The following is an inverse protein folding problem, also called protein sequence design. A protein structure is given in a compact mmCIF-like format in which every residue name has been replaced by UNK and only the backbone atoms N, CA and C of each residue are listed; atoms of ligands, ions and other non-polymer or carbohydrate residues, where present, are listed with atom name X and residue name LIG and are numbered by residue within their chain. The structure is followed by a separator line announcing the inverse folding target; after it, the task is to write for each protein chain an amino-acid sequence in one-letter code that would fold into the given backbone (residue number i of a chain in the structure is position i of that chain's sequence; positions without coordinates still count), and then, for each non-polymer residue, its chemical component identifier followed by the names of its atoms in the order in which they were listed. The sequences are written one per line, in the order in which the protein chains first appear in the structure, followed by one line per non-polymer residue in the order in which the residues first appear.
data_IF_786102452411
#
_entry.id   IF_786102452411
#
_cell.length_a   1.000
_cell.length_b   1.000
_cell.length_c   1.000
_cell.angle_alpha   90.00
_cell.angle_beta   90.00
_cell.angle_gamma   90.00
#
_symmetry.space_group_name_H-M   'P 1'
#
loop_
_entity.id
_entity.type
_entity.pdbx_description
1 polymer ?
2 polymer ?
3 polymer ?
4 non-polymer ?
5 water ?
#
# COMPACT_ATOMS: atom_id res chain seq x y z
N UNK A 1 -3.00 -24.86 4.91
CA UNK A 1 -3.50 -23.55 4.43
C UNK A 1 -3.37 -23.58 2.93
N UNK A 2 -4.47 -23.26 2.27
CA UNK A 2 -4.62 -23.35 0.85
C UNK A 2 -4.12 -22.05 0.24
N UNK A 3 -2.91 -22.04 -0.30
CA UNK A 3 -2.43 -20.83 -0.94
C UNK A 3 -2.99 -20.64 -2.35
N UNK A 4 -3.25 -19.37 -2.66
CA UNK A 4 -3.93 -18.97 -3.84
C UNK A 4 -2.99 -18.12 -4.70
N UNK A 5 -2.59 -18.69 -5.82
CA UNK A 5 -1.51 -18.15 -6.59
C UNK A 5 -2.04 -17.49 -7.81
N UNK A 6 -2.23 -16.18 -7.72
CA UNK A 6 -2.67 -15.36 -8.83
C UNK A 6 -1.50 -15.10 -9.75
N UNK A 7 -1.70 -15.13 -11.05
CA UNK A 7 -0.66 -14.87 -12.05
C UNK A 7 -1.36 -14.17 -13.18
N UNK A 8 -0.86 -13.02 -13.64
CA UNK A 8 0.34 -12.42 -13.16
C UNK A 8 0.01 -11.53 -11.94
N UNK A 9 1.01 -11.15 -11.17
CA UNK A 9 0.82 -10.20 -10.08
C UNK A 9 0.61 -8.78 -10.60
N UNK A 10 0.91 -8.55 -11.87
CA UNK A 10 0.63 -7.29 -12.47
C UNK A 10 0.28 -7.50 -13.92
N UNK A 11 -0.75 -6.80 -14.35
CA UNK A 11 -1.31 -6.97 -15.68
C UNK A 11 -1.52 -5.60 -16.31
N UNK A 12 -0.56 -5.16 -17.12
CA UNK A 12 -0.74 -3.96 -17.89
C UNK A 12 -1.68 -4.29 -19.03
N UNK A 13 -2.67 -3.43 -19.29
CA UNK A 13 -3.56 -3.55 -20.47
C UNK A 13 -3.84 -2.20 -21.14
N UNK A 14 -4.40 -2.20 -22.36
CA UNK A 14 -5.04 -0.99 -22.92
C UNK A 14 -6.55 -0.83 -22.57
N UNK A 15 -7.08 0.35 -22.81
CA UNK A 15 -8.51 0.63 -22.59
C UNK A 15 -9.39 -0.01 -23.65
N UNK A 16 -10.23 -0.95 -23.23
CA UNK A 16 -11.08 -1.69 -24.14
C UNK A 16 -10.39 -2.93 -24.64
N UNK A 17 -9.55 -3.54 -23.81
CA UNK A 17 -8.87 -4.75 -24.19
C UNK A 17 -9.30 -5.93 -23.37
N UNK A 18 -9.12 -7.11 -23.95
CA UNK A 18 -9.42 -8.37 -23.26
C UNK A 18 -8.35 -8.58 -22.17
N UNK A 19 -8.77 -9.00 -20.97
CA UNK A 19 -7.86 -9.24 -19.87
C UNK A 19 -8.27 -10.39 -19.02
N UNK A 20 -7.31 -11.25 -18.72
CA UNK A 20 -7.50 -12.49 -17.96
C UNK A 20 -6.54 -12.65 -16.76
N UNK A 21 -7.02 -13.25 -15.66
CA UNK A 21 -6.21 -13.51 -14.43
C UNK A 21 -6.40 -14.91 -13.86
N UNK A 22 -5.30 -15.67 -13.85
CA UNK A 22 -5.29 -17.00 -13.31
C UNK A 22 -5.22 -16.99 -11.79
N UNK A 23 -5.95 -17.89 -11.15
CA UNK A 23 -5.85 -18.10 -9.72
C UNK A 23 -5.89 -19.58 -9.46
N UNK A 24 -4.86 -20.08 -8.82
CA UNK A 24 -4.74 -21.53 -8.63
C UNK A 24 -4.53 -21.86 -7.14
N UNK A 25 -5.53 -22.51 -6.55
CA UNK A 25 -5.40 -23.14 -5.23
C UNK A 25 -4.24 -24.13 -5.21
N UNK A 26 -3.62 -24.28 -4.05
CA UNK A 26 -2.70 -25.40 -3.84
C UNK A 26 -3.52 -26.69 -3.71
N UNK A 27 -4.69 -26.65 -3.08
CA UNK A 27 -5.54 -27.87 -3.05
C UNK A 27 -7.00 -27.61 -3.47
N UNK A 28 -7.80 -28.68 -3.53
CA UNK A 28 -9.19 -28.56 -3.96
C UNK A 28 -9.93 -27.65 -2.99
N UNK A 29 -10.92 -26.92 -3.50
CA UNK A 29 -11.71 -26.02 -2.66
C UNK A 29 -13.21 -26.22 -2.92
N UNK A 30 -13.54 -27.45 -3.31
CA UNK A 30 -14.92 -27.87 -3.45
C UNK A 30 -15.31 -28.38 -2.08
N UNK A 31 -16.23 -27.69 -1.46
CA UNK A 31 -16.73 -28.00 -0.15
C UNK A 31 -17.61 -29.20 -0.29
N UNK A 32 -17.64 -30.04 0.74
CA UNK A 32 -18.48 -31.25 0.78
C UNK A 32 -19.97 -31.01 0.52
N UNK A 33 -20.45 -29.79 0.73
CA UNK A 33 -21.83 -29.48 0.36
C UNK A 33 -22.05 -29.46 -1.18
N UNK A 34 -20.93 -29.48 -1.90
CA UNK A 34 -20.91 -29.51 -3.36
C UNK A 34 -20.39 -28.21 -3.98
N UNK A 35 -20.46 -27.10 -3.24
CA UNK A 35 -20.14 -25.81 -3.80
C UNK A 35 -18.65 -25.54 -3.80
N UNK A 36 -18.24 -24.62 -4.68
CA UNK A 36 -16.87 -24.12 -4.73
C UNK A 36 -16.96 -22.63 -4.46
N UNK A 37 -16.52 -22.28 -3.25
CA UNK A 37 -16.55 -20.92 -2.72
C UNK A 37 -15.31 -20.22 -3.13
N UNK A 38 -15.21 -19.98 -4.43
CA UNK A 38 -14.14 -19.22 -5.04
C UNK A 38 -14.74 -17.88 -5.41
N UNK A 39 -14.23 -16.84 -4.77
CA UNK A 39 -14.77 -15.51 -5.00
C UNK A 39 -13.68 -14.62 -5.56
N UNK A 40 -14.11 -13.57 -6.28
CA UNK A 40 -13.21 -12.57 -6.80
C UNK A 40 -13.58 -11.20 -6.28
N UNK A 41 -12.59 -10.41 -5.88
CA UNK A 41 -12.84 -9.09 -5.26
C UNK A 41 -12.07 -7.99 -5.98
N UNK A 42 -12.66 -6.80 -6.09
CA UNK A 42 -11.94 -5.61 -6.60
C UNK A 42 -11.76 -4.59 -5.52
N UNK A 43 -10.52 -4.16 -5.31
CA UNK A 43 -10.20 -3.05 -4.42
C UNK A 43 -9.64 -1.90 -5.22
N UNK A 44 -10.32 -0.77 -5.25
CA UNK A 44 -9.72 0.44 -5.82
C UNK A 44 -8.94 1.21 -4.72
N UNK A 45 -7.98 2.05 -5.10
CA UNK A 45 -7.29 2.87 -4.10
C UNK A 45 -8.23 3.58 -3.11
N UNK A 46 -7.88 3.56 -1.83
CA UNK A 46 -8.69 4.21 -0.80
C UNK A 46 -10.06 3.60 -0.52
N UNK A 47 -10.41 2.53 -1.22
CA UNK A 47 -11.63 1.83 -0.90
C UNK A 47 -11.40 0.40 -0.35
N UNK A 48 -12.41 -0.03 0.39
CA UNK A 48 -12.51 -1.40 0.82
C UNK A 48 -12.85 -2.29 -0.40
N UNK A 49 -12.45 -3.54 -0.36
CA UNK A 49 -12.75 -4.48 -1.44
C UNK A 49 -14.25 -4.69 -1.71
N UNK A 50 -14.55 -5.09 -2.95
CA UNK A 50 -15.92 -5.21 -3.43
C UNK A 50 -16.08 -6.58 -4.07
N UNK A 51 -17.16 -7.28 -3.75
CA UNK A 51 -17.43 -8.58 -4.36
C UNK A 51 -17.85 -8.50 -5.83
N UNK A 52 -17.11 -9.17 -6.71
CA UNK A 52 -17.47 -9.26 -8.12
C UNK A 52 -18.08 -10.61 -8.47
N UNK A 53 -17.39 -11.67 -8.12
CA UNK A 53 -17.81 -13.00 -8.49
C UNK A 53 -17.84 -13.85 -7.24
N UNK A 54 -18.85 -14.69 -7.18
CA UNK A 54 -18.93 -15.72 -6.16
C UNK A 54 -19.21 -17.12 -6.76
N UNK A 55 -18.87 -18.13 -5.97
CA UNK A 55 -19.01 -19.52 -6.42
C UNK A 55 -18.50 -19.70 -7.83
N UNK A 56 -17.31 -19.12 -8.08
CA UNK A 56 -16.53 -19.25 -9.35
C UNK A 56 -17.05 -18.43 -10.53
N UNK A 57 -18.33 -18.53 -10.85
CA UNK A 57 -18.81 -17.97 -12.12
C UNK A 57 -20.11 -17.10 -12.00
N UNK A 58 -20.58 -16.90 -10.75
CA UNK A 58 -21.75 -16.11 -10.46
C UNK A 58 -21.38 -14.68 -10.19
N UNK A 59 -21.79 -13.83 -11.11
CA UNK A 59 -21.60 -12.38 -11.03
C UNK A 59 -22.46 -11.72 -9.96
N UNK A 60 -21.88 -10.89 -9.11
CA UNK A 60 -22.61 -10.26 -8.05
C UNK A 60 -23.54 -9.19 -8.61
N UNK A 61 -24.56 -8.83 -7.84
CA UNK A 61 -25.53 -7.83 -8.25
C UNK A 61 -24.83 -6.60 -8.69
N UNK A 62 -25.34 -6.01 -9.76
CA UNK A 62 -24.82 -4.76 -10.25
C UNK A 62 -23.53 -4.86 -10.99
N UNK A 63 -22.85 -5.99 -10.95
CA UNK A 63 -21.57 -6.11 -11.67
C UNK A 63 -21.87 -6.31 -13.19
N UNK A 64 -21.19 -5.52 -14.03
CA UNK A 64 -21.41 -5.57 -15.49
C UNK A 64 -21.02 -6.95 -16.03
N UNK A 65 -21.72 -7.44 -17.03
CA UNK A 65 -21.47 -8.78 -17.45
C UNK A 65 -20.22 -8.93 -18.32
N UNK A 66 -19.43 -7.87 -18.46
CA UNK A 66 -18.10 -8.00 -19.07
C UNK A 66 -17.10 -8.69 -18.14
N UNK A 67 -17.47 -8.80 -16.86
CA UNK A 67 -16.71 -9.61 -15.92
C UNK A 67 -17.29 -11.01 -16.00
N UNK A 68 -16.44 -12.02 -16.13
CA UNK A 68 -16.87 -13.40 -16.04
C UNK A 68 -15.81 -14.20 -15.30
N UNK A 69 -16.23 -15.20 -14.53
CA UNK A 69 -15.28 -16.11 -13.92
C UNK A 69 -15.48 -17.48 -14.48
N UNK A 70 -14.42 -18.23 -14.70
CA UNK A 70 -14.55 -19.62 -15.20
C UNK A 70 -13.65 -20.51 -14.35
N UNK A 71 -13.72 -21.82 -14.54
CA UNK A 71 -12.89 -22.77 -13.83
C UNK A 71 -13.59 -23.88 -13.07
N UNK A 72 -12.77 -24.73 -12.45
CA UNK A 72 -13.25 -25.88 -11.66
C UNK A 72 -12.18 -26.37 -10.70
N UNK A 73 -12.56 -26.76 -9.48
CA UNK A 73 -11.60 -27.39 -8.52
C UNK A 73 -10.43 -26.55 -7.98
N UNK A 74 -9.49 -26.27 -8.88
CA UNK A 74 -8.15 -25.78 -8.55
C UNK A 74 -7.73 -24.65 -9.48
N UNK A 75 -8.11 -24.80 -10.75
CA UNK A 75 -7.77 -23.85 -11.77
C UNK A 75 -8.97 -22.97 -12.01
N UNK A 76 -8.77 -21.67 -11.78
CA UNK A 76 -9.82 -20.66 -11.85
C UNK A 76 -9.30 -19.47 -12.59
N UNK A 77 -10.22 -18.68 -13.14
CA UNK A 77 -9.83 -17.61 -14.01
C UNK A 77 -10.86 -16.47 -13.96
N UNK A 78 -10.40 -15.24 -14.10
CA UNK A 78 -11.29 -14.07 -14.18
C UNK A 78 -10.98 -13.37 -15.48
N UNK A 79 -12.01 -13.09 -16.27
CA UNK A 79 -11.83 -12.43 -17.55
C UNK A 79 -12.61 -11.12 -17.59
N UNK A 80 -12.11 -10.16 -18.35
CA UNK A 80 -12.74 -8.89 -18.61
C UNK A 80 -12.60 -8.62 -20.11
N UNK A 81 -13.70 -8.70 -20.83
CA UNK A 81 -13.66 -8.58 -22.28
C UNK A 81 -13.21 -7.23 -22.83
N UNK A 82 -13.71 -6.16 -22.24
CA UNK A 82 -13.41 -4.80 -22.73
C UNK A 82 -13.14 -3.94 -21.52
N UNK A 83 -11.87 -3.83 -21.18
CA UNK A 83 -11.43 -3.19 -19.94
C UNK A 83 -11.67 -1.68 -19.98
N UNK A 84 -12.19 -1.16 -18.87
CA UNK A 84 -12.50 0.26 -18.69
C UNK A 84 -11.75 0.85 -17.51
N UNK A 85 -11.83 2.18 -17.44
CA UNK A 85 -11.10 2.94 -16.44
C UNK A 85 -11.45 2.44 -15.05
N UNK A 86 -12.75 2.37 -14.74
CA UNK A 86 -13.22 1.96 -13.40
C UNK A 86 -12.80 0.55 -12.98
N UNK A 87 -12.48 -0.34 -13.93
CA UNK A 87 -12.02 -1.67 -13.57
C UNK A 87 -10.64 -1.64 -12.94
N UNK A 88 -9.90 -0.55 -13.16
CA UNK A 88 -8.52 -0.53 -12.72
C UNK A 88 -8.49 -0.61 -11.20
N UNK A 89 -7.50 -1.33 -10.67
CA UNK A 89 -7.41 -1.57 -9.26
C UNK A 89 -6.78 -2.91 -9.02
N UNK A 90 -6.86 -3.41 -7.79
CA UNK A 90 -6.29 -4.70 -7.46
C UNK A 90 -7.40 -5.75 -7.37
N UNK A 91 -7.19 -6.87 -8.07
CA UNK A 91 -8.06 -8.04 -8.04
C UNK A 91 -7.51 -9.19 -7.18
N UNK A 92 -8.32 -9.59 -6.21
CA UNK A 92 -8.00 -10.66 -5.32
C UNK A 92 -8.96 -11.80 -5.57
N UNK A 93 -8.40 -12.99 -5.74
CA UNK A 93 -9.22 -14.18 -5.72
C UNK A 93 -9.21 -14.73 -4.28
N UNK A 94 -10.21 -15.51 -3.94
CA UNK A 94 -10.43 -15.86 -2.54
C UNK A 94 -11.13 -17.20 -2.39
N UNK A 95 -10.74 -17.97 -1.37
CA UNK A 95 -11.42 -19.22 -1.08
C UNK A 95 -12.10 -19.22 0.30
N UNK A 96 -13.37 -19.56 0.35
CA UNK A 96 -14.06 -19.70 1.62
C UNK A 96 -14.44 -21.12 1.94
N UNK A 97 -13.75 -22.06 1.33
CA UNK A 97 -14.03 -23.47 1.62
C UNK A 97 -13.27 -23.94 2.87
N UNK A 98 -11.96 -23.70 2.89
CA UNK A 98 -11.08 -24.25 3.93
C UNK A 98 -10.55 -23.14 4.84
N UNK A 99 -10.69 -23.36 6.14
CA UNK A 99 -10.12 -22.49 7.16
C UNK A 99 -8.65 -22.87 7.23
N UNK A 100 -7.73 -21.92 7.28
CA UNK A 100 -8.04 -20.49 7.33
C UNK A 100 -8.43 -19.96 5.96
N UNK A 101 -9.57 -19.28 5.88
CA UNK A 101 -9.93 -18.52 4.69
C UNK A 101 -8.72 -17.76 4.17
N UNK A 102 -8.42 -17.85 2.86
CA UNK A 102 -7.28 -17.10 2.24
C UNK A 102 -7.57 -16.40 0.89
N UNK A 103 -6.91 -15.25 0.71
CA UNK A 103 -6.83 -14.50 -0.55
C UNK A 103 -5.50 -14.68 -1.25
N UNK A 104 -5.49 -14.54 -2.55
CA UNK A 104 -4.23 -14.38 -3.28
C UNK A 104 -3.56 -13.04 -2.97
N UNK A 105 -2.36 -12.90 -3.53
CA UNK A 105 -1.50 -11.72 -3.39
C UNK A 105 -2.17 -10.46 -3.99
N UNK A 106 -2.72 -10.59 -5.18
CA UNK A 106 -3.41 -9.47 -5.75
C UNK A 106 -2.78 -9.13 -7.08
N UNK A 107 -3.60 -9.17 -8.10
CA UNK A 107 -3.18 -8.81 -9.41
C UNK A 107 -3.54 -7.34 -9.60
N UNK A 108 -2.55 -6.48 -9.76
CA UNK A 108 -2.87 -5.07 -9.92
C UNK A 108 -3.15 -4.84 -11.39
N UNK A 109 -4.34 -4.35 -11.67
CA UNK A 109 -4.69 -4.00 -13.03
C UNK A 109 -4.31 -2.54 -13.31
N UNK A 110 -3.17 -2.39 -13.99
CA UNK A 110 -2.58 -1.10 -14.28
C UNK A 110 -2.52 -0.93 -15.78
N UNK A 111 -2.47 0.31 -16.27
CA UNK A 111 -2.44 0.49 -17.72
C UNK A 111 -1.02 0.45 -18.30
N UNK A 112 -0.99 0.08 -19.58
CA UNK A 112 0.24 0.05 -20.34
C UNK A 112 0.37 1.31 -21.17
N UNK A 113 1.59 1.55 -21.64
CA UNK A 113 1.90 2.74 -22.42
C UNK A 113 3.32 2.56 -22.96
N UNK A 114 3.76 3.49 -23.82
CA UNK A 114 5.08 3.40 -24.44
C UNK A 114 6.23 3.43 -23.41
N UNK A 115 7.36 2.77 -23.70
CA UNK A 115 8.44 2.68 -22.71
C UNK A 115 9.09 4.06 -22.53
N UNK A 116 9.62 4.33 -21.34
CA UNK A 116 10.32 5.61 -21.07
C UNK A 116 11.35 5.45 -19.98
N UNK A 117 12.57 5.84 -20.31
CA UNK A 117 13.68 5.83 -19.37
C UNK A 117 13.46 6.86 -18.26
N UNK A 118 13.99 6.57 -17.07
CA UNK A 118 13.82 7.45 -15.92
C UNK A 118 14.71 8.67 -15.97
N UNK A 119 14.24 9.78 -15.43
CA UNK A 119 15.03 11.00 -15.30
C UNK A 119 15.62 11.06 -13.88
N UNK A 120 16.88 10.64 -13.82
CA UNK A 120 17.61 10.51 -12.59
C UNK A 120 18.21 11.88 -12.25
N UNK A 121 18.19 12.20 -10.98
CA UNK A 121 18.93 13.31 -10.49
C UNK A 121 19.37 13.00 -9.07
N UNK A 122 20.60 13.41 -8.76
CA UNK A 122 21.16 13.22 -7.42
C UNK A 122 21.28 14.54 -6.64
N UNK A 123 21.18 14.41 -5.32
CA UNK A 123 21.26 15.54 -4.40
C UNK A 123 22.03 15.12 -3.16
N UNK A 124 23.14 15.77 -2.86
CA UNK A 124 23.81 15.53 -1.58
C UNK A 124 23.01 16.07 -0.42
N UNK A 125 23.53 15.81 0.78
CA UNK A 125 23.09 16.51 1.99
C UNK A 125 23.13 18.04 1.83
N UNK A 126 22.14 18.71 2.42
CA UNK A 126 22.06 20.17 2.45
C UNK A 126 22.86 20.66 3.65
N UNK A 127 23.14 21.96 3.70
CA UNK A 127 23.88 22.58 4.81
C UNK A 127 23.18 22.32 6.11
N UNK A 128 21.87 22.53 6.09
CA UNK A 128 21.02 22.33 7.26
C UNK A 128 21.26 20.97 7.90
N UNK A 129 21.13 19.91 7.11
CA UNK A 129 21.23 18.56 7.67
C UNK A 129 22.63 18.29 8.24
N UNK A 130 23.60 18.77 7.50
CA UNK A 130 24.99 18.61 7.87
C UNK A 130 25.31 19.24 9.23
N UNK A 131 24.89 20.46 9.44
CA UNK A 131 25.17 21.03 10.73
C UNK A 131 24.38 20.32 11.82
N UNK A 132 23.47 19.41 11.47
CA UNK A 132 22.82 18.51 12.47
C UNK A 132 23.55 17.21 12.80
N UNK A 133 24.48 16.79 11.97
CA UNK A 133 25.24 15.58 12.28
C UNK A 133 24.73 14.37 11.54
N UNK A 134 23.92 14.59 10.52
CA UNK A 134 23.40 13.50 9.73
C UNK A 134 23.51 13.83 8.27
N UNK A 135 23.62 12.80 7.45
CA UNK A 135 23.86 12.96 6.01
C UNK A 135 22.98 11.99 5.25
N UNK A 136 22.17 12.53 4.34
CA UNK A 136 21.37 11.73 3.44
C UNK A 136 21.56 12.21 2.00
N UNK A 137 21.78 11.25 1.12
CA UNK A 137 21.87 11.55 -0.30
C UNK A 137 20.60 11.03 -0.95
N UNK A 138 20.03 11.88 -1.78
CA UNK A 138 18.74 11.59 -2.35
C UNK A 138 18.85 11.53 -3.87
N UNK A 139 18.22 10.51 -4.42
CA UNK A 139 18.17 10.27 -5.82
C UNK A 139 16.77 10.08 -6.25
N UNK A 140 16.33 10.89 -7.20
CA UNK A 140 15.02 10.69 -7.82
C UNK A 140 15.10 10.02 -9.18
N UNK A 141 14.11 9.18 -9.50
CA UNK A 141 14.02 8.50 -10.78
C UNK A 141 12.61 8.65 -11.34
N UNK A 142 12.43 9.68 -12.17
CA UNK A 142 11.12 10.20 -12.46
C UNK A 142 10.59 9.85 -13.84
N UNK A 143 9.31 9.51 -13.87
CA UNK A 143 8.54 9.40 -15.11
C UNK A 143 8.99 8.31 -16.07
N UNK A 144 9.13 7.11 -15.53
CA UNK A 144 9.54 5.95 -16.27
C UNK A 144 8.49 4.87 -16.36
N UNK A 145 8.72 3.97 -17.33
CA UNK A 145 7.85 2.83 -17.68
C UNK A 145 8.68 1.86 -18.52
N UNK A 146 8.58 0.55 -18.29
CA UNK A 146 7.68 -0.06 -17.31
C UNK A 146 8.10 0.14 -15.86
N UNK A 147 7.14 -0.06 -14.96
CA UNK A 147 7.32 0.14 -13.53
C UNK A 147 8.57 -0.50 -12.93
N UNK A 148 9.04 -1.63 -13.46
CA UNK A 148 10.18 -2.35 -12.87
C UNK A 148 11.51 -1.64 -13.14
N UNK A 149 12.35 -1.56 -12.10
CA UNK A 149 13.65 -0.87 -12.14
C UNK A 149 14.58 -1.30 -11.01
N UNK A 150 15.87 -1.35 -11.33
CA UNK A 150 16.93 -1.66 -10.36
C UNK A 150 17.74 -0.40 -10.08
N UNK A 151 17.81 0.01 -8.80
CA UNK A 151 18.71 1.06 -8.37
C UNK A 151 19.83 0.51 -7.49
N UNK A 152 21.05 0.97 -7.75
CA UNK A 152 22.21 0.69 -6.91
C UNK A 152 22.83 1.96 -6.39
N UNK A 153 23.41 1.86 -5.19
CA UNK A 153 24.28 2.88 -4.63
C UNK A 153 25.72 2.36 -4.60
N UNK A 154 26.65 3.27 -4.85
CA UNK A 154 28.08 2.97 -4.81
C UNK A 154 28.71 4.13 -4.11
N UNK A 155 29.55 3.81 -3.13
CA UNK A 155 30.36 4.77 -2.38
C UNK A 155 31.84 4.44 -2.70
N UNK A 156 32.54 5.38 -3.32
CA UNK A 156 33.95 5.21 -3.68
C UNK A 156 34.14 3.92 -4.46
N UNK A 157 33.15 3.60 -5.31
CA UNK A 157 33.16 2.41 -6.16
C UNK A 157 32.43 1.17 -5.64
N UNK A 158 32.49 0.92 -4.32
CA UNK A 158 31.79 -0.24 -3.68
C UNK A 158 30.28 -0.05 -3.56
N UNK A 159 29.55 -1.10 -3.89
CA UNK A 159 28.11 -1.15 -3.72
C UNK A 159 27.71 -1.02 -2.26
N UNK A 160 26.56 -0.42 -2.00
CA UNK A 160 26.06 -0.32 -0.64
C UNK A 160 24.58 -0.68 -0.47
N UNK A 161 24.36 -1.65 0.43
CA UNK A 161 23.04 -2.26 0.67
C UNK A 161 22.33 -1.64 1.90
N UNK A 162 23.06 -1.58 3.00
CA UNK A 162 22.50 -1.23 4.29
C UNK A 162 22.34 0.27 4.41
N UNK A 163 21.23 0.69 5.04
CA UNK A 163 20.88 2.09 5.27
C UNK A 163 20.24 2.82 4.10
N UNK A 164 19.64 2.06 3.18
CA UNK A 164 18.91 2.59 2.01
C UNK A 164 17.39 2.38 2.11
N UNK A 165 16.62 3.33 1.59
CA UNK A 165 15.15 3.31 1.69
C UNK A 165 14.51 3.85 0.44
N UNK A 166 13.54 3.13 -0.08
CA UNK A 166 12.96 3.45 -1.36
C UNK A 166 11.50 3.77 -1.28
N UNK A 167 10.99 4.60 -2.19
CA UNK A 167 9.56 4.88 -2.21
C UNK A 167 9.18 5.03 -3.66
N UNK A 168 8.05 4.43 -4.06
CA UNK A 168 7.57 4.45 -5.44
C UNK A 168 6.17 5.02 -5.44
N UNK A 169 5.82 5.75 -6.50
CA UNK A 169 4.49 6.29 -6.63
C UNK A 169 3.67 5.35 -7.48
N UNK A 170 2.36 5.41 -7.27
CA UNK A 170 1.44 4.76 -8.17
C UNK A 170 1.37 5.49 -9.50
N UNK A 171 1.03 4.70 -10.50
CA UNK A 171 0.86 5.17 -11.82
C UNK A 171 0.20 6.55 -11.90
N UNK A 172 0.86 7.45 -12.61
CA UNK A 172 0.51 8.86 -12.62
C UNK A 172 -0.77 9.12 -13.40
N UNK A 173 -1.54 10.10 -12.93
CA UNK A 173 -2.85 10.45 -13.49
C UNK A 173 -2.82 10.85 -14.93
N UNK A 174 -1.78 11.58 -15.29
CA UNK A 174 -1.66 12.09 -16.63
C UNK A 174 -0.90 11.12 -17.52
N UNK A 175 0.42 11.07 -17.36
CA UNK A 175 1.27 10.31 -18.28
C UNK A 175 1.37 8.79 -18.02
N UNK A 176 0.72 8.30 -16.98
CA UNK A 176 0.71 6.85 -16.67
C UNK A 176 2.10 6.30 -16.41
N UNK A 177 3.04 7.16 -16.01
CA UNK A 177 4.40 6.74 -15.62
C UNK A 177 4.48 6.52 -14.12
N UNK A 178 5.57 5.88 -13.75
CA UNK A 178 5.87 5.63 -12.38
C UNK A 178 7.10 6.47 -12.03
N UNK A 179 7.22 6.85 -10.77
CA UNK A 179 8.37 7.57 -10.34
C UNK A 179 8.93 6.90 -9.09
N UNK A 180 10.19 7.16 -8.80
CA UNK A 180 10.86 6.50 -7.70
C UNK A 180 11.72 7.50 -6.99
N UNK A 181 11.82 7.31 -5.67
CA UNK A 181 12.76 8.08 -4.87
C UNK A 181 13.57 7.17 -4.00
N UNK A 182 14.89 7.32 -4.06
CA UNK A 182 15.82 6.51 -3.24
C UNK A 182 16.69 7.43 -2.36
N UNK A 183 16.87 7.07 -1.11
CA UNK A 183 17.65 7.87 -0.18
C UNK A 183 18.63 6.97 0.53
N UNK A 184 19.88 7.39 0.54
CA UNK A 184 20.88 6.65 1.23
C UNK A 184 21.22 7.45 2.47
N UNK A 185 21.08 6.84 3.63
CA UNK A 185 21.25 7.57 4.88
C UNK A 185 22.50 7.18 5.65
N UNK A 186 23.39 8.15 5.89
CA UNK A 186 24.67 7.91 6.57
C UNK A 186 24.83 8.78 7.81
N UNK A 187 25.75 8.42 8.68
CA UNK A 187 26.19 9.35 9.71
C UNK A 187 27.08 10.40 9.04
N UNK A 188 27.09 11.61 9.59
CA UNK A 188 27.88 12.68 9.04
C UNK A 188 29.31 12.20 8.92
N UNK A 189 29.74 11.50 9.97
CA UNK A 189 31.10 10.96 10.12
C UNK A 189 31.50 10.03 8.96
N UNK A 190 30.61 9.08 8.69
CA UNK A 190 30.72 8.16 7.55
C UNK A 190 30.70 8.93 6.19
N UNK A 191 29.81 9.92 6.05
CA UNK A 191 29.74 10.77 4.84
C UNK A 191 31.02 11.49 4.49
N UNK A 192 31.66 12.08 5.50
CA UNK A 192 32.89 12.84 5.33
C UNK A 192 34.16 11.99 5.38
N UNK A 193 34.03 10.67 5.60
CA UNK A 193 35.15 9.73 5.40
C UNK A 193 35.24 9.21 3.99
N UNK A 194 34.16 9.31 3.22
CA UNK A 194 34.13 8.81 1.84
C UNK A 194 33.84 9.98 0.92
N UNK A 195 34.18 9.85 -0.36
CA UNK A 195 34.15 11.02 -1.25
C UNK A 195 33.17 10.89 -2.41
N UNK A 196 33.23 9.77 -3.12
CA UNK A 196 32.39 9.53 -4.30
C UNK A 196 30.99 8.92 -3.99
N UNK A 197 29.92 9.51 -4.48
CA UNK A 197 28.61 8.96 -4.19
C UNK A 197 27.84 8.82 -5.49
N UNK A 198 27.37 7.61 -5.76
CA UNK A 198 26.85 7.29 -7.06
C UNK A 198 25.49 6.60 -6.99
N UNK A 199 24.58 7.12 -7.81
CA UNK A 199 23.23 6.62 -7.94
C UNK A 199 23.13 6.02 -9.33
N UNK A 200 22.92 4.72 -9.38
CA UNK A 200 22.96 4.00 -10.63
C UNK A 200 21.65 3.23 -10.86
N UNK A 201 21.09 3.43 -12.05
CA UNK A 201 19.76 2.97 -12.41
C UNK A 201 19.82 2.13 -13.68
N UNK A 202 19.28 0.91 -13.63
CA UNK A 202 19.17 0.12 -14.84
C UNK A 202 17.71 -0.11 -15.08
N UNK A 203 17.35 -0.05 -16.37
CA UNK A 203 16.00 -0.09 -16.85
C UNK A 203 15.98 -0.60 -18.31
N UNK A 204 14.93 -1.31 -18.72
CA UNK A 204 14.88 -1.85 -20.10
C UNK A 204 14.59 -0.78 -21.15
N UNK A 205 15.16 0.39 -20.95
CA UNK A 205 15.15 1.44 -21.95
C UNK A 205 16.57 1.76 -22.35
N UNK A 206 17.54 1.13 -21.69
CA UNK A 206 18.92 1.14 -22.15
C UNK A 206 19.63 -0.11 -21.64
N UNK A 207 20.62 -0.57 -22.40
CA UNK A 207 21.57 -1.56 -21.92
C UNK A 207 22.52 -0.89 -20.93
N UNK A 208 22.82 0.39 -21.11
CA UNK A 208 23.67 1.12 -20.19
C UNK A 208 22.88 1.55 -18.96
N UNK A 209 23.52 1.49 -17.78
CA UNK A 209 22.92 2.04 -16.57
C UNK A 209 23.07 3.54 -16.63
N UNK A 210 22.04 4.23 -16.18
CA UNK A 210 22.08 5.67 -16.03
C UNK A 210 22.84 5.94 -14.74
N UNK A 211 23.94 6.68 -14.83
CA UNK A 211 24.85 6.92 -13.71
C UNK A 211 24.83 8.39 -13.40
N UNK A 212 24.59 8.72 -12.13
CA UNK A 212 24.61 10.10 -11.64
C UNK A 212 25.42 10.03 -10.39
N UNK A 213 26.40 10.89 -10.28
CA UNK A 213 27.24 10.88 -9.09
C UNK A 213 27.88 12.23 -8.85
N UNK A 214 28.38 12.43 -7.64
CA UNK A 214 29.15 13.62 -7.30
C UNK A 214 30.26 13.28 -6.32
N UNK A 215 31.21 14.20 -6.23
CA UNK A 215 32.24 14.15 -5.20
C UNK A 215 31.97 15.19 -4.14
N UNK A 216 32.06 14.74 -2.90
CA UNK A 216 31.89 15.59 -1.75
C UNK A 216 32.71 16.89 -1.72
N UNK A 217 33.89 16.91 -2.34
CA UNK A 217 34.75 18.12 -2.27
C UNK A 217 34.22 19.30 -3.06
N UNK A 218 33.78 19.04 -4.29
CA UNK A 218 33.52 20.11 -5.27
C UNK A 218 32.23 20.89 -5.01
N UNK A 219 31.60 20.03 -3.46
CA UNK A 219 30.28 20.48 -3.08
C UNK A 219 30.29 21.88 -2.56
N UNK B 1 -28.62 1.25 4.28
CA UNK B 1 -29.40 0.86 5.50
C UNK B 1 -28.81 -0.40 6.18
N UNK B 2 -27.91 -1.11 5.48
CA UNK B 2 -27.07 -2.15 6.10
C UNK B 2 -25.65 -1.63 6.07
N UNK B 3 -25.07 -1.47 7.24
CA UNK B 3 -23.76 -0.83 7.41
C UNK B 3 -22.91 -1.50 8.49
N UNK B 4 -21.60 -1.34 8.37
CA UNK B 4 -20.66 -1.80 9.37
C UNK B 4 -19.61 -0.72 9.60
N UNK B 5 -19.39 -0.40 10.88
CA UNK B 5 -18.55 0.72 11.24
C UNK B 5 -17.57 0.23 12.32
N UNK B 6 -16.28 0.37 12.04
CA UNK B 6 -15.25 -0.16 12.91
C UNK B 6 -14.78 0.95 13.77
N UNK B 7 -14.51 0.63 15.04
CA UNK B 7 -13.98 1.56 16.02
C UNK B 7 -12.68 0.98 16.56
N UNK B 8 -11.70 1.86 16.79
CA UNK B 8 -10.37 1.46 17.22
C UNK B 8 -9.72 2.58 18.01
N UNK B 9 -8.58 2.29 18.62
CA UNK B 9 -7.84 3.31 19.33
C UNK B 9 -7.09 4.30 18.40
N UNK B 10 -6.71 3.87 17.21
CA UNK B 10 -5.90 4.65 16.29
C UNK B 10 -4.49 4.18 16.43
N UNK B 11 -4.03 4.07 17.67
CA UNK B 11 -2.62 3.81 17.98
C UNK B 11 -2.44 3.23 19.39
N UNK B 12 -1.46 2.32 19.51
CA UNK B 12 -1.10 1.68 20.77
C UNK B 12 0.28 1.05 20.62
N UNK B 13 0.93 0.78 21.75
CA UNK B 13 2.33 0.34 21.74
C UNK B 13 2.45 -1.19 21.64
N UNK B 14 3.63 -1.66 21.23
CA UNK B 14 3.90 -3.08 21.17
C UNK B 14 3.73 -3.78 22.51
N UNK B 15 3.52 -5.08 22.43
CA UNK B 15 3.20 -5.91 23.57
C UNK B 15 2.01 -5.35 24.39
N UNK B 16 1.13 -4.56 23.78
CA UNK B 16 -0.15 -4.22 24.40
C UNK B 16 -1.28 -4.90 23.67
N UNK B 17 -2.51 -4.59 24.09
CA UNK B 17 -3.67 -5.33 23.66
C UNK B 17 -4.71 -4.47 22.94
N UNK B 18 -4.99 -4.87 21.70
CA UNK B 18 -5.88 -4.12 20.80
C UNK B 18 -7.29 -4.57 20.97
N UNK B 19 -8.19 -3.60 21.12
CA UNK B 19 -9.62 -3.84 21.29
C UNK B 19 -10.39 -3.13 20.18
N UNK B 20 -10.98 -3.92 19.29
CA UNK B 20 -11.73 -3.39 18.16
C UNK B 20 -13.21 -3.69 18.32
N UNK B 21 -14.06 -2.83 17.73
CA UNK B 21 -15.52 -2.95 17.79
C UNK B 21 -16.10 -2.71 16.41
N UNK B 22 -17.27 -3.29 16.20
CA UNK B 22 -17.93 -3.18 14.95
C UNK B 22 -19.44 -3.00 15.27
N UNK B 23 -19.94 -1.83 14.89
CA UNK B 23 -21.35 -1.49 15.03
C UNK B 23 -22.16 -1.96 13.84
N UNK B 24 -22.96 -2.98 14.05
CA UNK B 24 -23.83 -3.44 13.00
C UNK B 24 -25.07 -2.60 12.96
N UNK B 25 -25.69 -2.51 11.79
CA UNK B 25 -27.10 -2.13 11.70
C UNK B 25 -27.63 -2.51 10.33
N UNK B 26 -28.97 -2.49 10.23
CA UNK B 26 -29.66 -3.03 9.07
C UNK B 26 -29.67 -4.55 9.06
N UNK B 27 -29.30 -5.17 10.19
CA UNK B 27 -29.33 -6.62 10.36
C UNK B 27 -28.85 -7.05 11.74
N UNK B 28 -29.24 -8.26 12.14
CA UNK B 28 -28.78 -8.87 13.39
C UNK B 28 -27.98 -10.10 13.06
N UNK B 29 -26.85 -10.28 13.76
CA UNK B 29 -26.15 -11.57 13.79
C UNK B 29 -26.89 -12.51 14.73
N UNK B 30 -27.93 -11.96 15.38
CA UNK B 30 -29.01 -12.71 15.98
C UNK B 30 -29.67 -13.71 15.03
N UNK B 31 -29.90 -13.32 13.78
CA UNK B 31 -30.73 -14.15 12.89
C UNK B 31 -29.98 -15.39 12.43
N UNK B 32 -30.76 -16.40 12.11
CA UNK B 32 -30.21 -17.71 11.95
C UNK B 32 -29.31 -17.72 10.75
N UNK B 33 -28.11 -18.27 10.94
CA UNK B 33 -27.12 -18.41 9.89
C UNK B 33 -26.28 -17.16 9.66
N UNK B 34 -26.56 -16.10 10.41
CA UNK B 34 -25.80 -14.84 10.25
C UNK B 34 -24.49 -14.89 10.98
N UNK B 35 -23.51 -14.17 10.44
CA UNK B 35 -22.20 -14.04 11.02
C UNK B 35 -21.50 -12.77 10.60
N UNK B 36 -20.55 -12.34 11.41
CA UNK B 36 -19.73 -11.16 11.15
C UNK B 36 -18.28 -11.49 11.45
N UNK B 37 -17.35 -10.87 10.74
CA UNK B 37 -15.95 -11.17 10.94
C UNK B 37 -15.00 -10.09 10.54
N UNK B 38 -13.71 -10.35 10.81
CA UNK B 38 -12.64 -9.38 10.68
C UNK B 38 -11.57 -9.86 9.72
N UNK B 39 -11.13 -8.92 8.90
CA UNK B 39 -10.07 -9.11 7.93
C UNK B 39 -9.31 -7.80 7.94
N UNK B 40 -7.99 -7.91 7.99
CA UNK B 40 -7.12 -6.74 8.04
C UNK B 40 -6.18 -6.76 6.84
N UNK B 41 -5.37 -5.71 6.75
CA UNK B 41 -4.54 -5.42 5.57
C UNK B 41 -3.51 -4.32 5.88
N UNK B 42 -2.23 -4.68 5.95
CA UNK B 42 -1.21 -3.70 6.16
C UNK B 42 -1.13 -2.80 4.94
N UNK B 43 -0.72 -1.55 5.20
CA UNK B 43 -0.56 -0.53 4.19
C UNK B 43 0.10 -1.11 2.94
N UNK B 44 -0.60 -0.96 1.82
CA UNK B 44 -0.08 -1.40 0.54
C UNK B 44 0.21 -2.88 0.42
N UNK B 45 -0.55 -3.72 1.09
CA UNK B 45 -0.23 -5.13 1.11
C UNK B 45 -1.52 -5.93 1.06
N UNK B 46 -1.38 -7.25 1.25
CA UNK B 46 -2.46 -8.18 1.04
C UNK B 46 -3.46 -8.21 2.16
N UNK B 47 -4.47 -9.07 1.99
CA UNK B 47 -5.64 -9.14 2.83
C UNK B 47 -5.52 -10.37 3.63
N UNK B 48 -5.62 -10.23 4.94
CA UNK B 48 -5.40 -11.37 5.81
C UNK B 48 -6.64 -11.55 6.61
N UNK B 49 -7.21 -12.73 6.51
CA UNK B 49 -8.38 -13.05 7.30
C UNK B 49 -7.91 -13.43 8.67
N UNK B 50 -8.69 -12.98 9.67
CA UNK B 50 -8.41 -13.16 11.08
C UNK B 50 -9.39 -14.09 11.83
N UNK B 51 -10.68 -13.77 11.78
CA UNK B 51 -11.63 -14.45 12.63
C UNK B 51 -13.10 -14.20 12.22
N UNK B 52 -13.97 -15.14 12.59
CA UNK B 52 -15.40 -15.03 12.29
C UNK B 52 -16.21 -15.64 13.42
N UNK B 53 -17.29 -14.95 13.77
CA UNK B 53 -18.21 -15.38 14.82
C UNK B 53 -19.60 -15.60 14.22
N UNK B 54 -20.23 -16.72 14.61
CA UNK B 54 -21.54 -17.09 14.07
C UNK B 54 -22.62 -16.71 15.04
N UNK B 55 -23.84 -16.69 14.54
CA UNK B 55 -24.99 -16.46 15.38
C UNK B 55 -25.03 -17.40 16.61
N UNK B 56 -24.58 -18.62 16.45
CA UNK B 56 -24.71 -19.57 17.54
C UNK B 56 -23.47 -19.55 18.44
N UNK B 57 -22.57 -18.58 18.27
CA UNK B 57 -21.38 -18.43 19.14
C UNK B 57 -20.22 -19.32 18.67
N UNK B 58 -20.36 -19.89 17.48
CA UNK B 58 -19.28 -20.70 16.91
C UNK B 58 -18.27 -19.70 16.43
N UNK B 59 -17.01 -20.06 16.55
CA UNK B 59 -15.91 -19.13 16.30
C UNK B 59 -14.88 -19.82 15.45
N UNK B 60 -14.15 -19.03 14.67
CA UNK B 60 -13.17 -19.56 13.74
C UNK B 60 -11.98 -18.67 13.80
N UNK B 61 -10.78 -19.25 13.74
CA UNK B 61 -9.58 -18.44 13.84
C UNK B 61 -8.56 -18.83 12.78
N UNK B 62 -7.65 -17.89 12.53
CA UNK B 62 -6.44 -18.17 11.79
C UNK B 62 -5.42 -18.90 12.69
N UNK B 63 -5.03 -20.12 12.31
CA UNK B 63 -3.95 -20.84 12.95
C UNK B 63 -2.69 -20.02 13.25
N UNK B 64 -2.20 -19.25 12.29
CA UNK B 64 -1.04 -18.37 12.58
C UNK B 64 -1.14 -17.68 13.96
N UNK B 65 -2.31 -17.15 14.27
CA UNK B 65 -2.51 -16.20 15.38
C UNK B 65 -3.55 -16.70 16.37
N UNK B 66 -3.52 -18.01 16.61
CA UNK B 66 -4.52 -18.67 17.45
C UNK B 66 -4.43 -18.19 18.92
N UNK B 67 -3.24 -17.75 19.35
CA UNK B 67 -3.05 -17.35 20.74
C UNK B 67 -3.38 -15.87 21.02
N UNK B 68 -3.42 -15.06 19.96
CA UNK B 68 -3.48 -13.63 20.10
C UNK B 68 -4.87 -13.11 19.88
N UNK B 69 -5.71 -13.94 19.28
CA UNK B 69 -7.00 -13.43 18.82
C UNK B 69 -8.05 -13.82 19.81
N UNK B 70 -9.11 -13.02 19.84
CA UNK B 70 -10.24 -13.26 20.70
C UNK B 70 -11.46 -12.49 20.25
N UNK B 71 -12.24 -13.15 19.40
CA UNK B 71 -13.52 -12.61 18.94
C UNK B 71 -14.68 -12.91 19.88
N UNK B 72 -15.57 -11.93 20.02
CA UNK B 72 -16.73 -11.97 20.91
C UNK B 72 -17.89 -11.22 20.25
N UNK B 73 -19.05 -11.19 20.90
CA UNK B 73 -20.23 -10.56 20.29
C UNK B 73 -21.19 -10.02 21.37
N UNK B 74 -22.30 -9.42 20.95
CA UNK B 74 -23.28 -8.85 21.87
C UNK B 74 -24.60 -8.68 21.19
N UNK B 75 -25.50 -9.62 21.37
CA UNK B 75 -26.61 -9.73 20.45
C UNK B 75 -27.55 -8.53 20.38
N UNK B 76 -27.97 -7.93 21.49
CA UNK B 76 -29.00 -6.91 21.33
C UNK B 76 -28.45 -5.49 21.26
N UNK B 77 -27.32 -5.17 21.89
CA UNK B 77 -26.66 -3.89 21.53
C UNK B 77 -25.89 -4.02 20.18
N UNK B 78 -25.91 -5.23 19.62
CA UNK B 78 -25.78 -5.43 18.20
C UNK B 78 -24.38 -5.12 17.69
N UNK B 79 -23.37 -5.67 18.37
CA UNK B 79 -21.96 -5.30 18.11
C UNK B 79 -21.06 -6.51 18.17
N UNK B 80 -19.93 -6.46 17.47
CA UNK B 80 -18.97 -7.58 17.50
C UNK B 80 -17.57 -7.05 17.76
N UNK B 81 -16.82 -7.73 18.64
CA UNK B 81 -15.52 -7.26 19.11
C UNK B 81 -14.41 -8.24 18.79
N UNK B 82 -13.21 -7.72 18.56
CA UNK B 82 -12.03 -8.57 18.44
C UNK B 82 -10.89 -7.97 19.24
N UNK B 83 -10.07 -8.82 19.85
CA UNK B 83 -8.90 -8.35 20.55
C UNK B 83 -7.64 -9.15 20.22
N UNK B 84 -6.56 -8.44 19.91
CA UNK B 84 -5.28 -9.05 19.68
C UNK B 84 -4.37 -8.71 20.85
N UNK B 85 -3.81 -9.72 21.50
CA UNK B 85 -2.91 -9.49 22.61
C UNK B 85 -1.45 -9.47 22.11
N UNK B 86 -0.54 -9.00 22.98
CA UNK B 86 0.87 -8.74 22.64
C UNK B 86 1.07 -8.32 21.19
N UNK B 87 0.48 -7.19 20.81
CA UNK B 87 0.59 -6.65 19.45
C UNK B 87 1.99 -6.14 19.18
N UNK B 88 2.27 -5.82 17.92
CA UNK B 88 3.60 -5.35 17.52
C UNK B 88 3.51 -4.56 16.19
N UNK B 89 4.66 -4.15 15.64
CA UNK B 89 4.66 -3.23 14.48
C UNK B 89 4.01 -3.88 13.23
N UNK B 90 4.00 -5.20 13.18
CA UNK B 90 3.48 -5.94 12.03
C UNK B 90 1.99 -6.05 12.04
N UNK B 91 1.40 -5.79 13.19
CA UNK B 91 -0.04 -5.73 13.37
C UNK B 91 -0.62 -4.39 12.93
N UNK B 92 0.26 -3.42 12.66
CA UNK B 92 -0.13 -2.16 12.06
C UNK B 92 -0.72 -2.51 10.74
N UNK B 93 -1.94 -2.05 10.54
CA UNK B 93 -2.74 -2.36 9.39
C UNK B 93 -4.09 -1.67 9.47
N UNK B 94 -4.83 -1.66 8.35
CA UNK B 94 -6.27 -1.37 8.33
C UNK B 94 -7.09 -2.66 8.66
N UNK B 95 -8.05 -2.53 9.57
CA UNK B 95 -8.88 -3.66 10.00
C UNK B 95 -10.31 -3.44 9.54
N UNK B 96 -10.79 -4.35 8.69
CA UNK B 96 -12.20 -4.35 8.28
C UNK B 96 -12.94 -5.42 9.03
N UNK B 97 -14.19 -5.14 9.40
CA UNK B 97 -15.11 -6.19 9.75
C UNK B 97 -16.13 -6.25 8.65
N UNK B 98 -16.45 -7.48 8.28
CA UNK B 98 -17.27 -7.80 7.15
C UNK B 98 -18.37 -8.75 7.57
N UNK B 99 -19.44 -8.79 6.77
CA UNK B 99 -20.55 -9.69 6.99
C UNK B 99 -20.43 -10.87 6.07
N UNK B 100 -20.93 -12.01 6.58
CA UNK B 100 -21.04 -13.23 5.83
C UNK B 100 -21.95 -14.25 6.53
N UNK B 101 -22.89 -14.81 5.76
CA UNK B 101 -23.76 -15.89 6.19
C UNK B 101 -23.21 -17.27 5.75
N UNK B 102 -23.65 -18.32 6.45
CA UNK B 102 -23.31 -19.70 6.05
C UNK B 102 -24.50 -20.39 5.38
N UNK B 103 -25.44 -19.57 4.88
CA UNK B 103 -26.55 -20.07 4.08
C UNK B 103 -26.82 -19.23 2.82
N UNK B 104 -27.39 -19.90 1.82
CA UNK B 104 -27.64 -19.33 0.51
C UNK B 104 -28.96 -18.60 0.50
N UNK B 105 -28.98 -17.40 1.04
CA UNK B 105 -30.20 -16.61 1.03
C UNK B 105 -29.87 -15.30 1.66
N UNK B 106 -29.16 -15.35 2.78
CA UNK B 106 -28.64 -14.17 3.45
C UNK B 106 -27.36 -13.68 2.77
N UNK B 107 -26.78 -14.50 1.91
CA UNK B 107 -25.55 -14.12 1.20
C UNK B 107 -24.28 -14.68 1.83
N UNK B 108 -23.89 -15.85 1.33
CA UNK B 108 -22.72 -16.56 1.76
C UNK B 108 -21.58 -15.98 0.94
N UNK B 109 -21.04 -14.86 1.42
CA UNK B 109 -19.97 -14.12 0.73
C UNK B 109 -19.64 -12.84 1.49
N UNK B 110 -18.54 -12.20 1.11
CA UNK B 110 -18.18 -10.91 1.70
C UNK B 110 -18.70 -9.80 0.82
N UNK B 111 -20.01 -9.59 0.82
CA UNK B 111 -20.61 -8.51 0.06
C UNK B 111 -20.39 -7.24 0.82
N UNK B 112 -20.75 -7.20 2.11
CA UNK B 112 -20.76 -5.96 2.84
C UNK B 112 -19.49 -5.81 3.65
N UNK B 113 -18.70 -4.77 3.32
CA UNK B 113 -17.53 -4.38 4.13
C UNK B 113 -17.76 -3.01 4.77
N UNK B 114 -17.28 -2.83 6.00
CA UNK B 114 -17.20 -1.49 6.55
C UNK B 114 -16.12 -0.67 5.86
N UNK B 115 -16.10 0.63 6.08
CA UNK B 115 -15.08 1.45 5.46
C UNK B 115 -13.67 1.15 6.03
N UNK B 116 -13.61 0.56 7.24
CA UNK B 116 -12.36 0.15 7.89
C UNK B 116 -11.88 1.10 9.03
N UNK B 117 -10.78 0.75 9.67
CA UNK B 117 -10.15 1.62 10.67
C UNK B 117 -8.66 1.25 10.79
N UNK B 118 -7.83 2.29 10.97
CA UNK B 118 -6.38 2.12 10.98
C UNK B 118 -5.94 2.00 12.40
N UNK B 119 -5.29 0.89 12.66
CA UNK B 119 -4.56 0.69 13.88
C UNK B 119 -3.11 0.69 13.46
N UNK B 120 -2.32 1.48 14.19
CA UNK B 120 -0.88 1.54 13.96
C UNK B 120 -0.13 1.29 15.33
N UNK B 121 0.62 0.18 15.37
CA UNK B 121 1.29 -0.27 16.58
C UNK B 121 2.72 0.26 16.63
N UNK B 122 2.87 1.37 17.34
CA UNK B 122 4.13 2.11 17.35
C UNK B 122 4.55 2.41 18.77
N UNK B 123 5.84 2.44 19.00
CA UNK B 123 6.34 2.85 20.29
C UNK B 123 6.72 4.33 20.19
N UNK B 124 6.52 4.94 19.03
CA UNK B 124 7.04 6.29 18.83
C UNK B 124 6.31 7.30 19.69
N UNK B 125 6.98 8.42 19.98
CA UNK B 125 6.38 9.60 20.60
C UNK B 125 6.32 10.68 19.54
N UNK B 126 5.45 11.65 19.67
CA UNK B 126 5.33 12.68 18.68
C UNK B 126 6.69 13.25 18.39
N UNK B 127 7.09 13.27 17.14
CA UNK B 127 8.34 13.89 16.77
C UNK B 127 8.22 14.75 15.51
N UNK B 128 8.74 15.97 15.57
CA UNK B 128 8.66 16.94 14.47
C UNK B 128 9.75 16.63 13.49
N UNK B 129 9.48 16.75 12.19
CA UNK B 129 10.46 16.34 11.16
C UNK B 129 11.53 17.37 11.06
N UNK B 130 12.58 17.08 10.31
CA UNK B 130 13.57 18.10 9.95
C UNK B 130 13.36 18.23 8.48
N UNK B 131 13.18 19.48 8.03
CA UNK B 131 12.87 19.72 6.62
C UNK B 131 14.09 20.25 5.93
N UNK B 132 14.53 19.54 4.91
CA UNK B 132 15.75 19.87 4.20
C UNK B 132 15.49 20.08 2.69
N UNK B 133 16.09 21.11 2.13
CA UNK B 133 16.02 21.36 0.69
C UNK B 133 17.02 20.54 -0.06
N UNK B 134 16.69 20.21 -1.30
CA UNK B 134 17.59 19.43 -2.14
C UNK B 134 17.80 20.14 -3.47
N UNK B 135 18.90 20.87 -3.58
CA UNK B 135 19.25 21.59 -4.80
C UNK B 135 20.23 20.74 -5.60
N UNK B 136 20.26 20.93 -6.91
CA UNK B 136 21.03 20.02 -7.78
C UNK B 136 22.51 20.32 -7.73
N UNK B 137 23.30 19.38 -8.22
CA UNK B 137 24.76 19.51 -8.16
C UNK B 137 25.33 20.59 -9.10
N UNK B 144 16.23 20.26 -21.61
CA UNK B 144 17.01 20.76 -20.49
C UNK B 144 16.11 21.42 -19.43
N UNK B 145 15.54 20.58 -18.57
CA UNK B 145 14.70 21.02 -17.44
C UNK B 145 15.50 20.74 -16.21
N UNK B 146 15.24 21.49 -15.14
CA UNK B 146 15.92 21.28 -13.85
C UNK B 146 14.98 20.68 -12.81
N UNK B 147 15.48 19.71 -12.06
CA UNK B 147 14.73 19.14 -10.94
C UNK B 147 15.33 19.55 -9.59
N UNK B 148 14.43 19.94 -8.70
CA UNK B 148 14.73 20.20 -7.30
C UNK B 148 13.87 19.29 -6.39
N UNK B 149 14.26 19.20 -5.12
CA UNK B 149 13.48 18.42 -4.18
C UNK B 149 13.36 18.98 -2.76
N UNK B 150 12.46 18.35 -2.00
CA UNK B 150 12.35 18.57 -0.57
C UNK B 150 12.49 17.26 0.18
N UNK B 151 13.24 17.29 1.28
CA UNK B 151 13.37 16.13 2.13
C UNK B 151 12.84 16.45 3.51
N UNK B 152 11.86 15.64 3.95
CA UNK B 152 11.22 15.76 5.24
C UNK B 152 11.45 14.46 6.03
N UNK B 153 12.21 14.55 7.12
CA UNK B 153 12.80 13.38 7.72
C UNK B 153 12.54 13.24 9.20
N UNK B 154 12.35 11.99 9.64
CA UNK B 154 12.12 11.66 11.07
C UNK B 154 10.97 12.39 11.75
N UNK B 155 9.74 12.08 11.36
CA UNK B 155 8.56 12.61 12.03
C UNK B 155 7.62 11.50 12.39
N UNK B 156 6.99 11.65 13.53
CA UNK B 156 5.93 10.73 13.93
C UNK B 156 4.93 11.57 14.67
N UNK B 157 3.64 11.32 14.47
CA UNK B 157 3.13 10.31 13.55
C UNK B 157 2.75 10.93 12.19
N UNK B 158 2.08 10.15 11.36
CA UNK B 158 1.56 10.68 10.15
C UNK B 158 0.33 11.57 10.41
N UNK B 159 0.03 12.44 9.46
CA UNK B 159 0.82 12.69 8.26
C UNK B 159 1.44 14.09 8.13
N UNK B 160 2.39 14.29 7.22
CA UNK B 160 2.82 15.66 6.87
C UNK B 160 2.15 16.04 5.56
N UNK B 161 2.02 17.34 5.25
CA UNK B 161 1.62 17.80 3.92
C UNK B 161 2.75 18.63 3.28
N UNK B 162 2.81 18.65 1.96
CA UNK B 162 3.85 19.37 1.23
C UNK B 162 3.26 20.02 0.01
N UNK B 163 3.66 21.26 -0.26
CA UNK B 163 3.35 21.90 -1.52
C UNK B 163 4.59 22.57 -2.05
N UNK B 164 4.49 23.12 -3.25
CA UNK B 164 5.61 23.90 -3.77
C UNK B 164 5.06 25.26 -4.16
N UNK B 165 5.69 26.32 -3.65
CA UNK B 165 5.20 27.68 -3.82
C UNK B 165 3.73 27.78 -3.45
N UNK B 166 3.34 27.10 -2.37
CA UNK B 166 1.99 27.13 -1.87
C UNK B 166 0.99 26.69 -2.93
N UNK B 167 1.31 25.66 -3.72
CA UNK B 167 0.35 25.10 -4.73
C UNK B 167 0.29 25.76 -6.12
N UNK B 168 0.82 26.96 -6.25
CA UNK B 168 0.91 27.59 -7.56
C UNK B 168 1.80 26.76 -8.53
N UNK B 169 2.64 25.91 -7.95
CA UNK B 169 3.44 24.93 -8.69
C UNK B 169 2.85 23.56 -8.43
N UNK B 170 2.78 22.71 -9.46
CA UNK B 170 2.03 21.45 -9.37
C UNK B 170 2.46 20.44 -10.42
N UNK B 171 2.52 20.86 -11.68
CA UNK B 171 3.00 19.97 -12.74
C UNK B 171 4.48 19.66 -12.52
N UNK B 172 4.79 18.37 -12.66
CA UNK B 172 6.15 17.85 -12.50
C UNK B 172 6.55 17.70 -11.05
N UNK B 173 5.54 17.53 -10.19
CA UNK B 173 5.74 17.26 -8.78
C UNK B 173 5.40 15.81 -8.46
N UNK B 174 6.30 15.12 -7.74
CA UNK B 174 6.08 13.76 -7.30
C UNK B 174 6.32 13.73 -5.81
N UNK B 175 5.28 13.54 -5.02
CA UNK B 175 5.46 13.52 -3.60
C UNK B 175 5.32 12.09 -3.21
N UNK B 176 6.38 11.52 -2.62
CA UNK B 176 6.43 10.07 -2.46
C UNK B 176 5.78 9.56 -1.21
N UNK B 177 5.21 8.36 -1.27
CA UNK B 177 4.77 7.71 -0.08
C UNK B 177 5.84 7.69 0.99
N UNK B 178 5.44 8.01 2.20
CA UNK B 178 6.30 7.99 3.38
C UNK B 178 6.68 6.58 3.78
N UNK B 179 7.82 6.45 4.41
CA UNK B 179 8.38 5.14 4.80
C UNK B 179 9.01 5.23 6.17
N UNK B 180 9.15 4.07 6.80
CA UNK B 180 9.78 4.01 8.12
C UNK B 180 11.30 4.04 8.05
N UNK B 181 11.86 4.83 8.96
CA UNK B 181 13.27 4.92 9.30
C UNK B 181 13.26 4.90 10.81
N UNK B 182 13.81 3.85 11.38
CA UNK B 182 13.61 3.54 12.81
C UNK B 182 12.08 3.44 13.13
N UNK B 183 11.57 4.35 13.95
CA UNK B 183 10.14 4.38 14.24
C UNK B 183 9.66 5.76 13.83
N UNK B 184 10.40 6.39 12.92
CA UNK B 184 10.01 7.67 12.35
C UNK B 184 9.76 7.60 10.82
N UNK B 185 8.92 8.50 10.38
CA UNK B 185 8.56 8.55 8.97
C UNK B 185 9.43 9.59 8.24
N UNK B 186 9.91 9.22 7.07
CA UNK B 186 10.60 10.13 6.19
C UNK B 186 9.81 10.13 4.90
N UNK B 187 9.67 11.32 4.28
CA UNK B 187 9.15 11.41 2.92
C UNK B 187 9.82 12.50 2.15
N UNK B 188 9.62 12.43 0.84
CA UNK B 188 10.30 13.30 -0.08
C UNK B 188 9.38 13.77 -1.19
N UNK B 189 9.77 14.85 -1.84
CA UNK B 189 9.01 15.35 -2.97
C UNK B 189 9.99 15.99 -3.92
N UNK B 190 9.61 15.99 -5.20
CA UNK B 190 10.47 16.55 -6.23
C UNK B 190 9.65 17.45 -7.12
N UNK B 191 10.35 18.42 -7.70
CA UNK B 191 9.72 19.32 -8.64
C UNK B 191 10.65 19.53 -9.81
N UNK B 192 10.06 19.60 -10.99
CA UNK B 192 10.81 19.76 -12.21
C UNK B 192 10.25 20.97 -12.97
N UNK B 193 11.16 21.81 -13.43
CA UNK B 193 10.79 22.95 -14.22
C UNK B 193 11.87 23.15 -15.24
N UNK B 194 11.57 24.04 -16.18
CA UNK B 194 12.51 24.36 -17.20
C UNK B 194 13.67 25.13 -16.59
N UNK B 195 14.85 24.98 -17.18
CA UNK B 195 16.04 25.64 -16.65
C UNK B 195 15.88 27.17 -16.72
N UNK B 196 15.21 27.68 -17.75
CA UNK B 196 14.92 29.13 -17.82
C UNK B 196 13.78 29.47 -16.88
N UNK B 197 14.03 29.20 -15.60
CA UNK B 197 13.05 29.39 -14.50
C UNK B 197 13.82 29.36 -13.17
N UNK B 198 14.66 28.36 -12.99
CA UNK B 198 15.46 28.24 -11.78
C UNK B 198 16.94 28.20 -12.20
N UNK B 199 17.84 28.83 -11.43
CA UNK B 199 17.51 29.58 -10.19
C UNK B 199 17.12 31.06 -10.40
N UNK B 200 16.62 31.40 -11.59
CA UNK B 200 16.19 32.77 -11.94
C UNK B 200 14.90 33.21 -11.20
N UNK B 201 13.98 32.27 -11.03
CA UNK B 201 12.81 32.43 -10.15
C UNK B 201 13.08 31.65 -8.87
N UNK B 202 12.22 31.83 -7.88
CA UNK B 202 12.48 31.24 -6.57
C UNK B 202 11.47 30.12 -6.28
N UNK B 203 11.98 29.07 -5.64
CA UNK B 203 11.23 27.84 -5.44
C UNK B 203 11.19 27.43 -3.95
N UNK B 204 10.02 27.68 -3.36
CA UNK B 204 9.78 27.36 -1.97
C UNK B 204 8.99 26.08 -1.80
N UNK B 205 9.51 25.31 -0.86
CA UNK B 205 8.88 24.13 -0.41
C UNK B 205 8.14 24.37 0.92
N UNK B 206 6.84 24.11 0.97
CA UNK B 206 6.03 24.38 2.16
C UNK B 206 5.58 23.10 2.82
N UNK B 207 5.82 22.96 4.11
CA UNK B 207 5.61 21.66 4.80
C UNK B 207 5.04 21.80 6.19
N UNK B 208 4.08 20.94 6.52
CA UNK B 208 3.35 21.03 7.77
C UNK B 208 3.46 19.70 8.43
N UNK B 209 3.37 19.67 9.76
CA UNK B 209 3.26 18.43 10.51
C UNK B 209 2.39 18.77 11.74
N UNK B 210 1.11 18.98 11.45
CA UNK B 210 0.14 19.37 12.46
C UNK B 210 0.40 18.77 13.83
N UNK B 211 0.60 17.46 13.95
CA UNK B 211 0.67 16.87 15.28
C UNK B 211 1.74 17.53 16.15
N UNK B 212 2.84 18.03 15.57
CA UNK B 212 3.81 18.85 16.33
C UNK B 212 3.68 20.37 16.08
N UNK B 213 2.63 20.78 15.40
CA UNK B 213 2.31 22.19 15.11
C UNK B 213 3.35 22.78 14.20
N UNK B 214 4.08 21.93 13.49
CA UNK B 214 5.25 22.36 12.73
C UNK B 214 4.88 22.82 11.33
N UNK B 215 5.30 24.04 11.00
CA UNK B 215 5.06 24.59 9.69
C UNK B 215 6.37 25.18 9.26
N UNK B 216 6.93 24.68 8.16
CA UNK B 216 8.21 25.14 7.61
C UNK B 216 8.03 25.54 6.13
N UNK B 217 8.65 26.65 5.74
CA UNK B 217 8.73 27.02 4.33
C UNK B 217 10.19 27.10 3.93
N UNK B 218 10.64 26.20 3.06
CA UNK B 218 12.07 26.11 2.75
C UNK B 218 12.46 26.44 1.28
N UNK B 219 12.89 27.68 1.00
CA UNK B 219 13.34 28.08 -0.35
C UNK B 219 14.58 27.29 -0.74
N UNK B 220 14.71 26.88 -2.01
CA UNK B 220 15.92 26.16 -2.44
C UNK B 220 16.86 27.17 -3.06
N UNK B 221 18.17 26.96 -2.88
CA UNK B 221 19.18 27.80 -3.46
C UNK B 221 20.29 26.98 -4.07
N UNK B 222 20.91 27.52 -5.13
CA UNK B 222 21.93 26.81 -5.86
C UNK B 222 23.22 26.66 -5.06
N UNK B 223 23.93 25.56 -5.31
CA UNK B 223 25.17 25.27 -4.61
C UNK B 223 26.30 26.24 -5.06
N UNK C 2 -11.13 -27.95 9.72
CA UNK C 2 -10.45 -27.22 8.58
C UNK C 2 -11.44 -26.64 7.58
N UNK C 3 -12.59 -27.29 7.42
CA UNK C 3 -13.64 -26.82 6.53
C UNK C 3 -14.36 -25.65 7.20
N UNK C 4 -14.61 -24.61 6.42
CA UNK C 4 -15.42 -23.48 6.86
C UNK C 4 -16.87 -23.90 6.78
N UNK C 5 -17.66 -23.29 7.63
CA UNK C 5 -19.01 -23.71 7.82
C UNK C 5 -19.90 -23.10 6.75
N UNK C 6 -20.57 -23.95 5.96
CA UNK C 6 -21.63 -23.55 5.03
C UNK C 6 -22.78 -24.54 5.10
N UNK C 7 -23.99 -24.07 4.80
CA UNK C 7 -25.15 -24.94 4.81
C UNK C 7 -25.10 -25.85 3.60
N UNK C 8 -25.46 -27.11 3.80
CA UNK C 8 -25.58 -28.11 2.73
C UNK C 8 -26.77 -27.84 1.81
X LIG D 1 -16.33 -2.21 -11.94
#
# INVERSE_FOLDING_TARGET
DVLMTQTPLSLPVSLGDQASISCRSSQSIVHSNGNTYLEWYLQKPGQSPKLLIYKVSNRFSGVPDRFSGSGSGTDFTLKISRVEAEDLGVYYCFQGSHVPLTFGAGTKLEIKRADAAPTVSIFPPSSEQLTSGGASVVCFLNNFYPKDINVKWKIDGSERQNGVLNSWTDQDSKDSTYSMSSTLTLTKDEYERHNSYTCEATHKTSTSPIVKSFNRNEC
QVTLKESGPGILKPSQTLSLTCSLSGFSLRTSGMGVGWIRQPSGKGLEWLAHIWWDDDKNYNPSLKSQLTISKDTSRNQVFLKITSVDTADTATYYCVRRAHNVVLGDWFAYWGQGTLVTVSAAKTTAPSVYPLAPVCGDTTGSSVTLGCLVKGYFPEPVTLTWNSGSLSSGVHTFPAVLQSDLYTLSSSVTVTSSTWPSQSITCNVAHPASSTKVDKKIEPR
DAEFRHDS
NA NA
#
